data_IF_464917173679
#
_entry.id   IF_464917173679
#
_cell.length_a   1.000
_cell.length_b   1.000
_cell.length_c   1.000
_cell.angle_alpha   90.00
_cell.angle_beta   90.00
_cell.angle_gamma   90.00
#
_symmetry.space_group_name_H-M   'P 1'
#
loop_
_entity.id
_entity.type
_entity.pdbx_description
1 polymer ?
#
# COMPACT_ATOMS: atom_id res chain seq x y z
N UNK A 1 -15.32 -34.50 0.22
CA UNK A 1 -15.37 -34.83 -1.24
C UNK A 1 -14.80 -34.36 -2.31
N UNK A 2 -14.41 -32.77 -2.02
CA UNK A 2 -13.17 -32.00 -2.28
C UNK A 2 -11.78 -32.53 -2.46
N UNK A 3 -11.48 -33.35 -1.83
CA UNK A 3 -10.15 -33.86 -1.95
C UNK A 3 -10.11 -35.17 -2.74
N UNK A 4 -11.61 -36.07 -2.80
CA UNK A 4 -11.77 -36.57 -4.17
C UNK A 4 -12.46 -36.34 -5.50
N UNK A 5 -11.99 -35.18 -5.33
CA UNK A 5 -12.80 -34.45 -6.92
C UNK A 5 -11.57 -34.05 -7.19
N UNK A 6 -10.45 -33.19 -6.44
CA UNK A 6 -8.92 -33.42 -7.28
C UNK A 6 -8.33 -34.33 -7.91
N UNK A 7 -8.32 -35.96 -7.27
CA UNK A 7 -8.43 -37.17 -8.13
C UNK A 7 -8.84 -37.38 -9.68
N UNK A 8 -10.16 -36.98 -9.74
CA UNK A 8 -10.97 -36.74 -11.31
C UNK A 8 -10.95 -35.76 -11.45
N UNK A 9 -10.14 -34.59 -11.33
CA UNK A 9 -9.96 -33.29 -12.56
C UNK A 9 -9.93 -33.81 -14.06
N UNK A 10 -11.13 -33.33 -14.91
CA UNK A 10 -10.86 -33.62 -15.99
C UNK A 10 -10.61 -32.25 -16.91
N UNK A 11 -9.64 -32.15 -17.62
CA UNK A 11 -9.23 -30.63 -18.02
C UNK A 11 -10.72 -30.15 -19.34
N UNK A 12 -10.86 -30.94 -19.66
CA UNK A 12 -12.04 -30.75 -20.75
C UNK A 12 -13.52 -30.88 -20.08
N UNK A 13 -14.11 -30.85 -19.03
CA UNK A 13 -14.80 -30.08 -18.34
C UNK A 13 -14.83 -28.76 -17.41
N UNK A 14 -13.30 -28.86 -16.70
CA UNK A 14 -12.97 -27.47 -16.74
C UNK A 14 -13.04 -26.55 -17.95
N UNK A 15 -12.51 -27.07 -19.42
CA UNK A 15 -12.32 -26.14 -20.07
C UNK A 15 -13.86 -25.59 -20.71
N UNK A 16 -14.95 -26.82 -20.06
CA UNK A 16 -16.45 -26.26 -20.81
C UNK A 16 -16.91 -25.21 -20.00
N UNK A 17 -16.15 -25.31 -18.47
CA UNK A 17 -17.02 -24.09 -17.49
C UNK A 17 -16.43 -22.95 -17.86
N UNK A 18 -14.72 -23.16 -18.08
CA UNK A 18 -13.77 -21.51 -18.72
C UNK A 18 -14.47 -20.70 -19.75
N UNK A 19 -15.31 -21.90 -20.71
CA UNK A 19 -15.96 -21.30 -22.28
C UNK A 19 -17.29 -20.70 -21.48
N UNK A 20 -18.05 -21.32 -20.83
CA UNK A 20 -19.21 -21.19 -20.43
C UNK A 20 -18.89 -19.66 -19.78
N UNK A 21 -18.42 -19.27 -18.82
CA UNK A 21 -17.66 -17.92 -18.29
C UNK A 21 -17.35 -17.03 -19.26
N UNK A 22 -16.22 -16.90 -20.00
CA UNK A 22 -16.14 -16.48 -21.21
C UNK A 22 -16.94 -15.77 -21.88
N UNK A 23 -18.38 -16.76 -22.51
CA UNK A 23 -19.20 -16.40 -23.31
C UNK A 23 -20.03 -15.66 -22.54
N UNK A 24 -20.61 -15.74 -21.19
CA UNK A 24 -21.33 -14.70 -20.07
C UNK A 24 -21.23 -13.64 -19.95
N UNK A 25 -19.28 -13.27 -20.02
CA UNK A 25 -18.92 -12.18 -19.92
C UNK A 25 -19.09 -11.47 -21.01
N UNK A 26 -18.83 -12.03 -21.97
CA UNK A 26 -18.52 -11.77 -23.81
C UNK A 26 -19.82 -10.45 -23.86
N UNK A 27 -20.62 -11.11 -23.59
CA UNK A 27 -22.25 -10.98 -23.37
C UNK A 27 -22.75 -9.78 -23.07
N UNK A 28 -22.41 -9.27 -21.31
CA UNK A 28 -22.43 -8.26 -20.84
C UNK A 28 -21.32 -7.13 -20.70
N UNK A 29 -21.38 -6.32 -22.12
CA UNK A 29 -20.83 -5.53 -22.81
C UNK A 29 -20.56 -4.35 -21.61
N UNK A 30 -21.73 -3.98 -20.70
CA UNK A 30 -21.38 -2.87 -19.80
C UNK A 30 -20.57 -3.90 -18.55
N UNK A 31 -20.71 -4.83 -18.58
CA UNK A 31 -19.81 -5.54 -17.20
C UNK A 31 -18.17 -4.87 -18.09
N UNK A 32 -17.86 -5.57 -18.92
CA UNK A 32 -16.45 -5.72 -19.70
C UNK A 32 -15.92 -4.06 -19.91
N UNK A 33 -17.13 -3.53 -20.41
CA UNK A 33 -16.49 -1.95 -20.67
C UNK A 33 -16.06 -1.46 -18.97
N UNK A 34 -17.06 -1.66 -17.92
CA UNK A 34 -16.23 -1.08 -16.61
C UNK A 34 -15.25 -1.75 -16.69
N UNK A 35 -14.97 -2.80 -16.33
CA UNK A 35 -13.54 -3.45 -16.21
C UNK A 35 -12.53 -2.69 -16.52
N UNK A 36 -12.69 -2.01 -17.90
CA UNK A 36 -11.54 -1.29 -18.40
C UNK A 36 -11.94 -0.09 -18.10
N UNK A 37 -12.59 0.53 -18.23
CA UNK A 37 -13.21 2.23 -17.65
C UNK A 37 -12.62 2.78 -16.39
N UNK A 38 -13.43 1.44 -15.49
CA UNK A 38 -13.38 2.25 -14.09
C UNK A 38 -12.25 2.85 -13.63
N UNK A 39 -11.00 1.46 -13.57
CA UNK A 39 -9.43 1.59 -13.12
C UNK A 39 -8.87 2.53 -13.80
N UNK A 40 -9.11 3.44 -15.31
CA UNK A 40 -8.93 4.12 -16.32
C UNK A 40 -9.26 5.26 -15.30
N UNK A 41 -10.26 5.65 -15.23
CA UNK A 41 -11.38 6.81 -14.81
C UNK A 41 -10.67 6.68 -13.01
N UNK A 42 -10.50 5.69 -12.35
CA UNK A 42 -10.39 5.96 -10.81
C UNK A 42 -8.64 6.45 -10.48
N UNK A 43 -7.56 5.36 -11.95
CA UNK A 43 -6.71 6.04 -11.71
C UNK A 43 -5.75 7.52 -11.68
N UNK A 44 -6.89 7.86 -12.66
CA UNK A 44 -6.64 9.49 -13.43
C UNK A 44 -7.46 10.74 -12.24
N UNK A 45 -8.58 10.07 -11.53
CA UNK A 45 -9.25 11.37 -10.47
C UNK A 45 -7.74 10.95 -9.66
N UNK A 46 -7.83 10.25 -9.12
CA UNK A 46 -7.31 9.69 -7.85
C UNK A 46 -5.92 10.56 -7.57
N UNK A 47 -5.11 9.70 -9.13
CA UNK A 47 -4.35 9.76 -8.86
C UNK A 47 -3.50 11.81 -9.25
N UNK A 48 -4.72 12.54 -9.46
CA UNK A 48 -4.19 13.96 -9.24
C UNK A 48 -4.96 14.72 -7.94
N UNK A 49 -6.61 13.95 -7.61
CA UNK A 49 -7.06 14.92 -6.63
C UNK A 49 -6.34 14.04 -5.36
N UNK A 50 -5.85 13.02 -4.74
CA UNK A 50 -5.49 12.86 -3.57
C UNK A 50 -4.29 14.03 -2.77
N UNK A 51 -4.66 14.38 -1.76
CA UNK A 51 -4.03 15.58 -0.82
C UNK A 51 -3.65 14.69 0.74
N UNK A 52 -2.61 14.80 1.24
CA UNK A 52 -2.23 14.11 2.88
C UNK A 52 -1.65 15.01 3.62
N UNK A 53 -1.88 15.11 4.95
CA UNK A 53 -0.90 15.57 6.13
C UNK A 53 -0.92 14.53 6.94
N UNK A 54 0.58 14.18 7.25
CA UNK A 54 1.10 13.10 8.09
C UNK A 54 1.68 13.35 9.25
N UNK A 55 1.41 13.51 10.36
CA UNK A 55 1.87 13.65 12.22
C UNK A 55 2.50 12.43 12.29
N UNK A 56 3.05 12.73 13.63
CA UNK A 56 4.11 12.00 14.71
C UNK A 56 5.16 10.89 13.61
N UNK A 57 5.65 11.26 12.48
CA UNK A 57 6.58 10.47 11.37
C UNK A 57 7.90 9.97 12.83
N UNK A 58 8.34 8.49 12.52
CA UNK A 58 9.04 7.96 13.08
C UNK A 58 10.79 8.66 12.40
N UNK A 59 11.35 9.09 13.56
CA UNK A 59 12.30 9.22 12.79
C UNK A 59 13.93 8.96 13.69
N UNK A 60 14.66 8.83 13.15
CA UNK A 60 16.05 8.29 13.85
C UNK A 60 16.78 9.41 13.94
N UNK A 61 17.43 9.76 15.23
CA UNK A 61 18.05 11.06 15.53
C UNK A 61 19.41 10.80 15.89
N UNK A 62 20.35 11.23 15.39
CA UNK A 62 21.57 11.22 15.40
C UNK A 62 22.29 12.96 15.63
N UNK A 63 22.67 12.65 17.01
CA UNK A 63 22.83 13.75 17.74
C UNK A 63 24.89 13.75 18.03
N UNK A 64 25.82 14.60 17.43
CA UNK A 64 26.64 14.64 18.14
C UNK A 64 27.23 15.45 18.85
N UNK A 65 26.54 16.69 18.95
CA UNK A 65 26.53 17.65 19.75
C UNK A 65 25.70 17.54 21.12
N UNK A 66 26.06 17.45 22.24
CA UNK A 66 25.74 17.64 23.88
C UNK A 66 25.28 19.32 24.36
N UNK A 67 25.52 20.28 23.91
CA UNK A 67 25.51 21.51 23.91
C UNK A 67 23.87 21.29 23.76
N UNK A 68 23.49 22.85 24.71
CA UNK A 68 21.96 23.34 24.91
C UNK A 68 21.46 23.60 23.72
N UNK A 69 22.11 24.21 22.60
CA UNK A 69 21.26 24.76 21.38
C UNK A 69 20.42 23.10 20.21
N UNK A 70 21.77 21.87 20.51
CA UNK A 70 21.07 21.19 19.92
C UNK A 70 19.88 20.16 20.61
N UNK A 71 19.68 20.49 22.21
CA UNK A 71 18.56 19.77 22.53
C UNK A 71 17.27 20.36 22.40
N UNK A 72 17.45 21.90 22.50
CA UNK A 72 16.20 23.06 22.68
C UNK A 72 15.93 22.96 20.62
N UNK A 73 16.54 22.66 19.79
CA UNK A 73 16.38 22.28 18.90
C UNK A 73 15.34 20.83 18.36
N UNK A 74 15.89 19.93 19.36
CA UNK A 74 15.07 18.24 19.45
C UNK A 74 13.66 18.83 19.69
N UNK A 75 13.64 19.46 21.17
CA UNK A 75 12.12 19.31 21.80
C UNK A 75 11.47 20.45 20.74
N UNK A 76 12.14 21.48 20.66
CA UNK A 76 11.65 22.17 19.61
C UNK A 76 10.78 21.34 18.24
N UNK A 77 11.45 20.47 17.41
CA UNK A 77 11.14 19.61 16.15
C UNK A 77 10.38 18.51 17.06
N UNK A 78 10.31 18.24 17.87
CA UNK A 78 9.51 17.33 18.35
C UNK A 78 8.01 17.98 19.00
N UNK A 79 8.06 19.07 19.60
CA UNK A 79 6.67 20.20 19.71
C UNK A 79 6.13 20.67 18.46
N UNK A 80 6.50 20.23 17.42
CA UNK A 80 5.82 20.31 16.11
C UNK A 80 4.75 19.55 15.50
N UNK A 81 4.86 18.13 16.57
CA UNK A 81 3.63 17.08 16.32
C UNK A 81 3.93 16.51 14.77
N UNK A 82 4.96 16.97 14.12
CA UNK A 82 5.42 15.98 12.31
C UNK A 82 6.54 14.89 13.24
N UNK A 83 7.37 14.97 13.76
CA UNK A 83 8.49 14.11 14.33
C UNK A 83 8.91 13.42 15.61
N UNK A 84 8.33 12.04 15.01
CA UNK A 84 8.23 11.19 16.81
C UNK A 84 10.11 11.22 16.53
N UNK A 85 10.89 11.34 17.55
CA UNK A 85 12.25 11.56 17.37
C UNK A 85 13.00 10.34 18.38
N UNK A 86 13.20 9.30 17.76
CA UNK A 86 14.29 8.11 18.41
C UNK A 86 16.24 8.24 18.24
N UNK A 87 16.42 8.35 19.62
CA UNK A 87 17.90 8.40 19.34
C UNK A 87 18.26 6.79 18.85
N UNK A 88 19.42 7.24 17.67
CA UNK A 88 20.21 5.87 17.70
C UNK A 88 21.73 6.27 17.37
N UNK A 89 22.52 5.13 17.53
CA UNK A 89 24.05 5.19 18.16
C UNK A 89 24.90 5.66 17.71
N UNK A 90 24.31 4.80 15.88
CA UNK A 90 25.26 4.99 14.74
C UNK A 90 24.57 5.11 13.36
N UNK A 91 25.23 5.22 12.60
CA UNK A 91 24.70 6.00 11.37
C UNK A 91 24.52 4.40 10.38
N UNK A 92 24.94 3.60 10.90
CA UNK A 92 24.93 2.00 10.33
C UNK A 92 23.34 1.50 10.86
N UNK A 93 23.14 1.97 11.95
CA UNK A 93 21.80 1.76 12.79
C UNK A 93 20.36 2.66 12.22
N UNK A 94 21.05 3.80 12.00
CA UNK A 94 19.80 4.64 11.30
C UNK A 94 19.53 4.11 9.42
N UNK A 95 20.58 4.08 9.14
CA UNK A 95 20.12 3.15 7.61
C UNK A 95 19.61 1.95 7.54
N UNK A 96 19.84 1.17 8.77
CA UNK A 96 19.15 -0.49 8.51
C UNK A 96 17.61 0.33 9.06
N UNK A 97 17.61 1.13 9.91
CA UNK A 97 15.87 1.51 10.17
C UNK A 97 15.46 1.78 9.09
N UNK A 98 16.01 3.00 8.77
CA UNK A 98 15.28 3.70 7.42
C UNK A 98 15.10 2.74 6.22
N UNK A 99 16.28 2.17 6.21
CA UNK A 99 15.85 0.59 4.61
C UNK A 99 14.53 -0.40 5.29
N UNK A 100 14.74 -0.70 6.68
CA UNK A 100 13.33 -1.46 6.90
C UNK A 100 12.40 -0.73 6.80
N UNK A 101 12.06 0.65 6.90
CA UNK A 101 10.87 1.49 6.82
C UNK A 101 10.58 1.87 8.02
N UNK A 102 11.01 1.67 9.40
CA UNK A 102 10.56 1.34 10.55
C UNK A 102 10.89 2.88 11.02
N UNK A 103 11.56 3.66 10.14
CA UNK A 103 11.97 5.48 10.53
C UNK A 103 11.61 5.75 8.86
N UNK A 104 10.95 7.23 8.85
CA UNK A 104 10.75 7.84 7.66
C UNK A 104 11.87 8.96 7.42
N UNK A 105 12.39 9.15 8.41
CA UNK A 105 13.60 10.47 8.52
C UNK A 105 14.58 10.19 9.17
N UNK A 106 15.84 10.49 9.11
CA UNK A 106 16.94 10.71 9.71
C UNK A 106 17.54 12.06 9.94
N UNK A 107 17.34 12.65 11.47
CA UNK A 107 18.14 14.04 11.35
C UNK A 107 19.23 13.61 12.10
N UNK A 108 20.52 14.39 11.08
CA UNK A 108 21.85 14.37 12.33
C UNK A 108 22.17 15.99 12.15
N UNK A 109 22.70 15.80 13.59
CA UNK A 109 22.80 17.00 14.15
C UNK A 109 24.72 16.96 14.27
N UNK A 110 25.29 18.05 13.57
CA UNK A 110 26.73 17.48 13.63
C UNK A 110 27.60 17.74 14.74
N UNK A 111 28.92 17.09 15.39
CA UNK A 111 29.75 17.75 16.46
C UNK A 111 29.58 19.38 16.58
N UNK A 112 29.52 19.72 17.37
CA UNK A 112 30.51 21.20 17.78
C UNK A 112 28.89 21.94 17.06
N UNK A 113 28.03 21.57 17.20
CA UNK A 113 26.69 22.46 16.54
C UNK A 113 26.36 23.71 17.39
N UNK A 114 26.38 23.54 19.02
CA UNK A 114 26.43 24.67 19.59
C UNK A 114 27.48 25.55 19.88
N UNK A 115 28.52 25.04 19.48
CA UNK A 115 29.69 26.13 19.83
C UNK A 115 29.86 26.76 18.22
N UNK A 116 29.48 26.19 17.17
CA UNK A 116 29.47 27.17 15.66
C UNK A 116 28.32 28.19 15.74
N UNK A 117 27.01 27.72 16.21
CA UNK A 117 25.70 28.58 16.13
C UNK A 117 26.45 29.95 17.28
N UNK A 118 27.17 29.28 18.30
CA UNK A 118 27.62 30.54 19.49
C UNK A 118 28.79 31.51 18.73
N UNK A 119 29.50 30.71 17.63
CA UNK A 119 30.45 31.69 17.33
C UNK A 119 29.99 32.56 15.66
N UNK A 120 28.66 32.65 15.81
CA UNK A 120 28.40 33.05 14.59
C UNK A 120 28.28 32.05 13.53
N UNK A 121 29.36 30.98 13.01
CA UNK A 121 29.61 30.16 12.16
C UNK A 121 27.99 29.69 11.85
N UNK A 122 27.52 28.83 10.33
CA UNK A 122 26.47 28.57 10.07
C UNK A 122 26.58 26.71 9.94
N UNK A 123 26.31 26.16 11.34
CA UNK A 123 26.73 24.75 10.99
C UNK A 123 25.24 24.02 10.28
N UNK A 124 25.73 23.07 9.29
CA UNK A 124 24.89 22.31 8.58
C UNK A 124 24.35 21.17 9.45
N UNK A 125 22.93 21.07 9.31
CA UNK A 125 22.28 20.01 9.53
C UNK A 125 21.52 19.39 8.84
N UNK A 126 22.05 17.76 8.73
CA UNK A 126 21.25 17.02 7.76
C UNK A 126 19.36 16.16 7.84
N UNK A 127 18.89 16.68 7.27
CA UNK A 127 17.76 15.79 6.94
C UNK A 127 17.54 15.06 5.82
N UNK A 128 17.77 13.83 5.98
CA UNK A 128 17.19 12.68 5.10
C UNK A 128 15.91 12.39 5.36
N UNK A 129 15.10 12.19 4.56
CA UNK A 129 13.64 11.75 4.00
C UNK A 129 13.46 11.03 3.60
N UNK A 130 12.63 9.58 3.18
CA UNK A 130 11.99 8.54 2.56
C UNK A 130 10.71 9.32 1.27
N UNK A 131 11.53 9.62 0.49
CA UNK A 131 10.55 10.67 -0.55
C UNK A 131 9.63 9.28 -1.20
N UNK A 132 9.12 8.60 -0.71
CA UNK A 132 8.33 7.73 -1.71
C UNK A 132 7.02 8.53 -0.85
N UNK A 133 6.67 9.05 0.39
CA UNK A 133 5.91 9.54 0.75
C UNK A 133 5.95 11.02 0.41
N UNK A 134 5.82 11.75 -0.65
CA UNK A 134 6.35 13.05 -0.98
C UNK A 134 5.46 14.29 0.36
N UNK A 135 4.15 13.96 0.19
CA UNK A 135 3.61 15.04 1.11
C UNK A 135 3.77 14.64 2.61
N UNK A 136 3.86 13.88 3.13
CA UNK A 136 4.17 13.20 4.50
C UNK A 136 6.05 14.24 4.83
N UNK A 137 6.89 13.98 3.51
CA UNK A 137 7.84 14.67 3.89
C UNK A 137 7.49 15.93 3.22
N UNK A 138 6.89 16.64 2.25
CA UNK A 138 7.12 17.71 1.94
C UNK A 138 6.31 19.05 3.48
N UNK A 139 5.33 18.63 4.11
CA UNK A 139 5.12 19.09 4.97
C UNK A 139 5.84 19.13 6.51
N UNK A 140 6.75 17.86 6.67
CA UNK A 140 7.21 17.54 7.64
C UNK A 140 8.58 18.59 7.62
N UNK A 141 9.43 18.94 6.30
CA UNK A 141 10.30 19.27 6.04
C UNK A 141 9.81 20.81 6.03
N UNK A 142 8.63 21.09 5.45
CA UNK A 142 8.47 22.30 6.06
C UNK A 142 8.14 23.16 6.91
N UNK A 143 7.74 21.79 7.91
CA UNK A 143 7.82 22.69 9.00
C UNK A 143 9.19 22.93 9.97
N UNK A 144 9.77 21.90 9.54
CA UNK A 144 11.59 22.26 9.99
C UNK A 144 12.19 23.21 9.68
N UNK A 145 12.02 24.07 8.49
CA UNK A 145 12.67 25.06 7.54
C UNK A 145 11.89 26.42 8.58
N UNK A 146 10.81 26.36 8.81
CA UNK A 146 9.92 27.59 9.08
C UNK A 146 9.96 27.62 10.83
N UNK A 147 10.37 25.87 11.38
CA UNK A 147 10.60 26.14 12.74
C UNK A 147 11.96 26.92 13.08
N UNK A 148 13.08 26.29 12.46
CA UNK A 148 14.39 26.39 12.53
C UNK A 148 14.73 27.96 12.35
N UNK A 149 13.83 28.59 11.54
CA UNK A 149 14.08 30.30 11.51
C UNK A 149 13.75 30.25 13.44
N UNK A 150 12.80 30.39 13.90
CA UNK A 150 12.79 30.61 15.49
C UNK A 150 12.42 29.93 16.22
N UNK A 151 12.92 28.93 16.31
CA UNK A 151 13.16 27.46 17.46
C UNK A 151 14.34 27.94 18.03
N UNK A 152 15.55 28.62 17.80
CA UNK A 152 16.49 29.32 18.31
C UNK A 152 16.66 30.68 19.30
N UNK A 153 15.71 31.48 18.66
CA UNK A 153 15.26 32.80 18.66
C UNK A 153 15.28 33.01 20.65
N UNK A 154 14.99 32.35 21.34
CA UNK A 154 14.82 32.67 22.56
C UNK A 154 15.90 32.25 23.21
N UNK A 155 16.59 31.35 22.94
CA UNK A 155 18.04 30.85 23.69
C UNK A 155 19.47 31.40 23.27
N UNK A 156 19.16 32.13 21.76
CA UNK A 156 19.98 33.28 21.24
C UNK A 156 21.03 33.68 22.04
N UNK A 157 22.19 34.06 21.93
CA UNK A 157 22.81 35.71 23.17
C UNK A 157 22.11 36.59 22.21
N UNK A 158 22.39 37.64 22.85
CA UNK A 158 21.45 39.06 22.67
C UNK A 158 22.26 39.83 21.05
N UNK A 159 23.55 39.25 21.12
CA UNK A 159 24.56 39.85 20.20
C UNK A 159 23.80 38.87 18.74
N UNK A 160 23.73 37.85 18.81
CA UNK A 160 22.93 36.88 17.52
C UNK A 160 21.92 37.20 17.34
N UNK A 161 20.70 37.56 18.05
CA UNK A 161 19.43 37.92 18.71
C UNK A 161 18.85 39.06 17.02
N UNK A 162 20.23 39.90 16.77
CA UNK A 162 19.63 40.92 15.92
C UNK A 162 20.07 40.40 14.64
N UNK A 163 20.03 38.94 14.20
CA UNK A 163 19.89 38.41 12.63
C UNK A 163 18.61 37.61 13.09
N UNK A 164 17.87 37.89 13.27
CA UNK A 164 16.58 37.55 13.50
C UNK A 164 16.02 37.73 12.51
N UNK A 165 15.84 36.40 11.33
CA UNK A 165 15.37 36.75 9.97
C UNK A 165 16.20 35.92 9.05
N UNK A 166 17.60 35.85 9.19
CA UNK A 166 18.98 34.91 8.97
C UNK A 166 19.03 33.80 9.13
N UNK A 167 18.80 32.46 8.34
CA UNK A 167 19.15 31.16 9.23
C UNK A 167 20.75 30.97 9.80
N UNK A 168 20.48 30.78 11.19
CA UNK A 168 21.22 30.54 12.03
C UNK A 168 22.19 29.23 11.73
N UNK A 169 21.26 28.43 11.26
CA UNK A 169 22.20 27.11 10.39
C UNK A 169 21.75 26.67 8.76
N UNK A 170 22.23 25.74 8.71
CA UNK A 170 21.81 25.95 7.45
C UNK A 170 21.49 24.28 6.83
N UNK A 171 20.21 24.02 6.33
CA UNK A 171 19.40 22.73 6.39
C UNK A 171 19.41 22.45 5.27
N UNK A 172 20.64 21.11 4.93
CA UNK A 172 20.36 20.26 3.91
C UNK A 172 19.26 19.37 3.82
N UNK A 173 18.51 19.07 3.19
CA UNK A 173 17.25 18.17 2.41
C UNK A 173 17.96 17.20 2.03
N UNK A 174 18.17 15.87 1.95
CA UNK A 174 18.25 14.96 1.52
C UNK A 174 17.09 13.47 1.24
N UNK A 175 16.30 14.13 -0.19
CA UNK A 175 15.19 13.09 -0.36
C UNK A 175 15.65 11.80 -0.70
N UNK A 176 15.94 10.40 -0.13
CA UNK A 176 15.89 9.52 -0.96
C UNK A 176 14.60 8.77 -1.55
N UNK A 177 14.92 8.08 -3.21
CA UNK A 177 13.74 7.40 -3.35
C UNK A 177 12.69 8.22 -3.88
N UNK A 178 12.75 10.13 -4.23
CA UNK A 178 11.63 10.51 -4.56
C UNK A 178 12.32 11.54 -4.70
N UNK A 179 13.62 12.48 -4.96
CA UNK A 179 14.13 13.32 -5.25
C UNK A 179 12.98 14.70 -5.60
N UNK A 180 12.60 14.45 -6.65
CA UNK A 180 11.76 15.64 -7.15
C UNK A 180 10.25 15.63 -6.14
N UNK A 181 9.89 14.75 -5.37
CA UNK A 181 8.72 14.87 -4.67
C UNK A 181 7.59 14.61 -5.25
N UNK A 182 7.76 13.79 -6.14
CA UNK A 182 6.65 13.46 -7.07
C UNK A 182 5.38 12.78 -6.23
N UNK A 183 4.19 13.28 -6.12
CA UNK A 183 2.92 12.76 -4.94
C UNK A 183 2.49 11.38 -5.29
N UNK A 184 2.84 11.58 -7.03
CA UNK A 184 1.92 10.08 -7.86
C UNK A 184 2.44 8.90 -7.79
N UNK A 185 4.33 8.72 -7.14
CA UNK A 185 4.80 8.03 -6.71
C UNK A 185 4.39 7.21 -5.88
N UNK A 186 4.04 7.88 -4.67
CA UNK A 186 3.27 7.20 -3.50
C UNK A 186 2.11 6.51 -3.75
N UNK A 187 1.14 7.45 -4.51
CA UNK A 187 -0.28 7.72 -4.50
C UNK A 187 -0.47 5.86 -5.51
N UNK A 188 0.20 6.40 -6.93
CA UNK A 188 -0.40 5.27 -7.95
C UNK A 188 0.00 4.25 -7.42
N UNK A 189 0.90 3.42 -6.56
CA UNK A 189 1.06 1.42 -6.17
C UNK A 189 -0.32 1.34 -5.19
N UNK A 190 -0.88 2.18 -4.23
CA UNK A 190 -2.00 2.41 -4.03
C UNK A 190 -3.51 2.08 -4.72
N UNK A 191 -3.55 2.81 -5.97
CA UNK A 191 -4.71 3.08 -6.74
C UNK A 191 -4.96 1.54 -7.46
N UNK A 192 -3.48 1.12 -7.97
CA UNK A 192 -3.24 -0.23 -8.66
C UNK A 192 -4.06 -1.29 -7.57
N UNK A 193 -3.53 -1.49 -6.17
CA UNK A 193 -4.22 -2.23 -5.34
C UNK A 193 -5.44 -2.01 -5.09
N UNK A 194 -6.26 -0.76 -5.06
CA UNK A 194 -7.71 -0.46 -4.66
C UNK A 194 -8.46 -0.65 -5.55
N UNK A 195 -7.82 -0.46 -7.03
CA UNK A 195 -8.69 -0.76 -8.08
C UNK A 195 -9.00 -2.36 -8.29
N UNK A 196 -7.91 -3.55 -8.17
CA UNK A 196 -7.86 -4.01 -8.07
C UNK A 196 -8.84 -5.61 -7.22
N UNK A 197 -8.36 -4.62 -5.88
CA UNK A 197 -9.18 -4.76 -4.98
C UNK A 197 -10.97 -4.88 -5.43
N UNK A 198 -11.34 -4.00 -6.03
CA UNK A 198 -12.70 -3.41 -5.76
C UNK A 198 -13.12 -4.25 -6.83
N UNK A 199 -12.58 -4.23 -8.04
CA UNK A 199 -13.11 -5.05 -9.40
C UNK A 199 -13.11 -6.61 -9.09
N UNK A 200 -11.89 -6.93 -8.47
CA UNK A 200 -11.62 -8.41 -8.52
C UNK A 200 -12.96 -9.32 -7.51
N UNK A 201 -12.95 -8.61 -6.13
CA UNK A 201 -13.32 -8.75 -5.23
C UNK A 201 -15.21 -8.54 -5.42
N UNK A 202 -15.92 -7.57 -6.23
CA UNK A 202 -16.91 -7.28 -6.13
C UNK A 202 -17.53 -8.19 -7.64
N UNK A 203 -16.64 -8.17 -8.58
CA UNK A 203 -17.05 -9.44 -9.84
C UNK A 203 -17.09 -10.39 -9.18
N UNK A 204 -16.67 -10.99 -8.60
CA UNK A 204 -16.16 -12.66 -8.23
C UNK A 204 -17.58 -12.69 -7.32
N UNK A 205 -17.75 -11.68 -6.43
CA UNK A 205 -19.26 -11.96 -5.37
C UNK A 205 -20.32 -11.87 -6.18
N UNK A 206 -20.56 -10.90 -6.53
CA UNK A 206 -21.46 -10.66 -7.95
C UNK A 206 -21.86 -11.79 -9.02
N UNK A 207 -20.94 -12.29 -9.58
CA UNK A 207 -20.81 -13.73 -10.11
C UNK A 207 -21.59 -14.70 -10.45
N UNK A 208 -21.00 -15.12 -8.84
CA UNK A 208 -21.78 -16.64 -8.29
C UNK A 208 -22.57 -16.13 -6.95
N UNK A 209 -22.86 -14.85 -6.82
CA UNK A 209 -24.45 -14.72 -6.48
C UNK A 209 -25.00 -14.83 -6.97
N UNK A 210 -25.06 -14.14 -8.69
CA UNK A 210 -26.31 -14.08 -9.34
C UNK A 210 -26.50 -15.33 -9.63
N UNK A 211 -25.62 -16.57 -10.13
CA UNK A 211 -25.92 -17.63 -10.46
C UNK A 211 -26.26 -18.64 -9.24
N UNK A 212 -26.72 -18.13 -7.95
CA UNK A 212 -27.17 -18.89 -6.79
C UNK A 212 -28.59 -18.49 -6.74
N UNK A 213 -29.21 -17.12 -7.20
CA UNK A 213 -30.35 -16.14 -7.37
C UNK A 213 -30.93 -16.61 -8.39
N UNK A 214 -30.46 -17.04 -9.65
CA UNK A 214 -31.08 -17.69 -10.78
C UNK A 214 -31.58 -18.79 -10.81
N UNK A 215 -31.06 -20.06 -9.91
CA UNK A 215 -31.22 -21.15 -9.54
C UNK A 215 -30.21 -21.74 -10.77
N UNK A 216 -29.49 -21.69 -11.39
CA UNK A 216 -28.54 -22.04 -11.98
C UNK A 216 -27.64 -23.36 -11.31
N UNK A 217 -27.29 -22.84 -10.17
CA UNK A 217 -26.91 -24.04 -9.23
C UNK A 217 -27.25 -25.43 -9.44
N UNK A 218 -28.69 -25.45 -9.56
CA UNK A 218 -29.40 -26.39 -9.51
C UNK A 218 -28.66 -27.35 -10.84
N UNK A 219 -28.39 -26.29 -12.07
CA UNK A 219 -28.27 -27.42 -13.22
C UNK A 219 -27.02 -27.64 -13.73
N UNK A 220 -25.97 -27.27 -12.14
CA UNK A 220 -24.34 -27.79 -12.34
C UNK A 220 -24.51 -29.13 -11.76
N UNK A 221 -25.01 -29.17 -10.76
CA UNK A 221 -25.45 -30.43 -9.90
C UNK A 221 -25.78 -31.50 -10.67
N UNK A 222 -26.25 -31.58 -11.67
CA UNK A 222 -27.07 -32.67 -12.19
C UNK A 222 -25.26 -32.68 -13.33
N UNK A 223 -24.63 -31.95 -13.91
CA UNK A 223 -23.75 -32.11 -14.53
C UNK A 223 -22.59 -33.28 -14.21
N UNK A 224 -21.90 -33.66 -14.81
CA UNK A 224 -20.57 -35.13 -13.95
C UNK A 224 -19.81 -33.82 -13.77
N UNK A 225 -19.48 -32.67 -13.60
CA UNK A 225 -18.68 -31.66 -12.89
C UNK A 225 -18.53 -31.86 -11.93
N UNK A 226 -17.20 -31.61 -11.24
CA UNK A 226 -16.89 -31.48 -9.80
C UNK A 226 -16.78 -30.19 -9.30
N UNK A 227 -17.19 -29.86 -7.91
CA UNK A 227 -17.27 -28.38 -7.24
C UNK A 227 -15.88 -27.74 -7.44
N UNK A 228 -14.72 -28.88 -6.96
CA UNK A 228 -13.54 -28.33 -7.92
C UNK A 228 -13.41 -27.59 -8.81
N UNK A 229 -13.86 -28.05 -10.16
CA UNK A 229 -13.67 -28.28 -11.52
C UNK A 229 -14.53 -26.41 -12.23
N UNK A 230 -15.68 -26.51 -10.85
CA UNK A 230 -16.66 -25.17 -11.16
C UNK A 230 -16.36 -24.20 -10.77
N UNK A 231 -15.40 -24.46 -9.56
CA UNK A 231 -14.45 -23.08 -8.72
C UNK A 231 -13.52 -22.64 -9.40
N UNK A 232 -12.39 -23.49 -10.09
CA UNK A 232 -11.47 -22.66 -10.73
C UNK A 232 -12.09 -22.54 -11.77
N UNK A 233 -12.74 -23.45 -12.87
CA UNK A 233 -13.29 -22.55 -13.94
C UNK A 233 -13.92 -20.86 -13.74
N UNK A 234 -14.87 -21.03 -12.84
CA UNK A 234 -15.40 -19.67 -12.90
C UNK A 234 -14.37 -18.30 -12.20
N UNK A 235 -12.90 -18.98 -11.34
CA UNK A 235 -11.63 -18.11 -11.31
C UNK A 235 -10.85 -17.91 -12.34
N UNK A 236 -10.95 -18.91 -13.27
CA UNK A 236 -9.58 -18.56 -14.51
C UNK A 236 -10.08 -17.66 -15.12
N UNK A 237 -11.56 -17.02 -15.94
CA UNK A 237 -11.27 -15.71 -16.59
C UNK A 237 -11.39 -14.47 -15.51
N UNK A 238 -11.58 -14.73 -14.70
CA UNK A 238 -11.50 -13.45 -13.13
C UNK A 238 -9.79 -13.24 -13.08
N UNK A 239 -9.42 -14.08 -13.09
CA UNK A 239 -7.35 -14.13 -12.97
C UNK A 239 -7.13 -14.11 -14.25
N UNK A 240 -7.50 -13.97 -15.40
CA UNK A 240 -7.18 -13.29 -16.80
C UNK A 240 -7.51 -11.71 -17.02
N UNK A 241 -8.87 -11.47 -16.44
CA UNK A 241 -8.86 -9.91 -16.77
C UNK A 241 -8.22 -9.34 -15.21
N UNK A 242 -7.96 -9.84 -14.32
CA UNK A 242 -6.91 -9.29 -13.25
C UNK A 242 -5.62 -9.39 -13.47
N UNK A 243 -4.60 -9.84 -14.41
CA UNK A 243 -3.73 -10.28 -15.23
C UNK A 243 -3.84 -8.97 -16.02
N UNK A 244 -4.80 -8.69 -17.00
CA UNK A 244 -5.01 -7.69 -17.65
C UNK A 244 -5.04 -6.40 -17.56
N UNK A 245 -5.92 -6.23 -16.45
CA UNK A 245 -6.18 -4.71 -15.53
C UNK A 245 -4.96 -4.53 -14.82
N UNK A 246 -4.19 -5.58 -14.04
CA UNK A 246 -2.83 -4.78 -13.48
C UNK A 246 -1.37 -4.76 -14.42
N UNK A 247 -1.62 -5.74 -15.56
CA UNK A 247 -0.94 -4.96 -17.22
C UNK A 247 -1.24 -3.45 -17.43
N UNK A 248 -2.29 -3.44 -17.36
CA UNK A 248 -3.10 -2.02 -18.19
C UNK A 248 -2.30 -0.97 -17.19
N UNK A 249 -2.68 -1.24 -16.03
CA UNK A 249 -2.66 0.21 -15.15
C UNK A 249 -1.64 0.61 -14.74
N UNK A 250 -0.16 -1.24 -15.15
CA UNK A 250 1.15 -0.32 -14.89
C UNK A 250 1.44 0.36 -16.08
N UNK A 251 1.32 -0.12 -17.26
CA UNK A 251 1.54 0.12 -18.11
C UNK A 251 1.26 2.00 -18.45
N UNK A 252 0.10 1.99 -17.96
CA UNK A 252 -0.80 3.37 -17.66
C UNK A 252 0.41 3.90 -17.00
N UNK A 253 0.64 3.05 -15.36
CA UNK A 253 1.24 4.21 -14.65
C UNK A 253 2.79 4.89 -15.31
N UNK A 254 3.49 3.74 -15.81
CA UNK A 254 4.60 4.18 -16.06
C UNK A 254 4.71 5.23 -17.30
N UNK A 255 3.82 5.13 -18.38
CA UNK A 255 3.82 5.91 -19.39
C UNK A 255 3.05 7.56 -19.54
N UNK A 256 2.13 7.21 -18.56
CA UNK A 256 1.49 8.81 -17.78
C UNK A 256 2.20 9.38 -17.03
N UNK A 257 2.55 9.17 -15.98
CA UNK A 257 2.83 9.31 -14.86
C UNK A 257 4.31 9.03 -14.17
N UNK A 258 5.39 8.37 -15.22
CA UNK A 258 6.82 8.53 -15.24
C UNK A 258 7.74 7.24 -14.25
N UNK A 259 6.32 6.53 -13.84
CA UNK A 259 6.91 5.66 -12.26
C UNK A 259 8.15 5.23 -13.19
N UNK A 260 8.93 4.94 -11.94
CA UNK A 260 10.13 4.31 -12.65
C UNK A 260 9.91 2.84 -11.56
N UNK A 261 10.44 1.97 -12.59
CA UNK A 261 10.41 0.37 -12.16
C UNK A 261 11.65 0.11 -11.90
N UNK A 262 12.22 0.38 -10.92
CA UNK A 262 14.03 -0.38 -10.13
C UNK A 262 13.95 -1.35 -10.20
N UNK A 263 13.26 -2.09 -9.53
CA UNK A 263 13.04 -3.53 -9.34
C UNK A 263 12.90 -4.60 -10.47
N UNK A 264 12.74 -5.54 -10.14
CA UNK A 264 12.33 -6.90 -10.73
C UNK A 264 10.79 -7.13 -11.09
N UNK A 265 10.86 -6.79 -12.76
CA UNK A 265 9.05 -7.24 -12.97
C UNK A 265 8.84 -8.76 -12.91
N UNK A 266 9.67 -9.49 -12.72
CA UNK A 266 9.27 -10.74 -12.27
C UNK A 266 8.49 -10.84 -11.03
N UNK A 267 8.88 -10.41 -10.25
CA UNK A 267 8.77 -9.83 -8.55
C UNK A 267 7.58 -9.34 -8.55
N UNK A 268 7.78 -8.69 -9.41
CA UNK A 268 6.13 -7.22 -9.49
C UNK A 268 5.29 -8.19 -10.17
N UNK A 269 5.19 -9.09 -11.26
CA UNK A 269 4.34 -10.10 -11.79
C UNK A 269 3.79 -11.49 -10.28
N UNK A 270 4.64 -11.70 -9.89
CA UNK A 270 4.30 -12.66 -8.78
C UNK A 270 3.47 -12.09 -7.85
N UNK A 271 4.05 -11.01 -7.23
CA UNK A 271 2.85 -10.20 -5.99
C UNK A 271 1.47 -9.80 -6.38
N UNK A 272 1.43 -9.46 -7.53
CA UNK A 272 0.84 -9.03 -8.22
C UNK A 272 -0.46 -10.15 -8.73
N UNK A 273 0.15 -11.99 -8.91
CA UNK A 273 -0.60 -12.37 -8.94
C UNK A 273 -1.36 -13.27 -7.80
N UNK A 274 -0.28 -12.95 -6.42
CA UNK A 274 -0.68 -13.93 -5.18
C UNK A 274 -1.83 -12.88 -4.91
N UNK A 275 -1.69 -11.78 -4.70
CA UNK A 275 -2.73 -10.43 -4.80
C UNK A 275 -4.25 -10.69 -5.53
N UNK A 276 -4.27 -11.05 -6.90
CA UNK A 276 -5.36 -11.50 -7.60
C UNK A 276 -5.88 -12.88 -6.76
N UNK A 277 -5.27 -13.73 -7.07
CA UNK A 277 -6.29 -15.11 -6.08
C UNK A 277 -6.09 -14.47 -4.70
N UNK A 278 -5.78 -13.73 -3.90
CA UNK A 278 -6.42 -13.62 -2.92
C UNK A 278 -7.83 -12.26 -2.65
N UNK A 279 -7.48 -11.64 -3.86
CA UNK A 279 -8.98 -10.57 -4.21
C UNK A 279 -10.16 -11.80 -4.01
N UNK A 280 -9.47 -12.67 -5.24
CA UNK A 280 -10.76 -13.68 -5.60
C UNK A 280 -11.02 -14.16 -4.83
N UNK A 281 -10.41 -14.96 -3.79
CA UNK A 281 -10.93 -15.89 -3.15
C UNK A 281 -11.76 -15.03 -1.59
N UNK A 282 -11.51 -13.71 -1.37
CA UNK A 282 -12.36 -12.70 -0.39
C UNK A 282 -13.47 -12.73 -1.43
N UNK A 283 -13.69 -12.04 -2.56
CA UNK A 283 -15.22 -12.59 -2.84
C UNK A 283 -15.91 -13.69 -3.40
N UNK A 284 -15.32 -14.97 -3.70
CA UNK A 284 -15.55 -16.14 -3.01
C UNK A 284 -16.49 -16.39 -1.66
N UNK A 285 -15.41 -15.73 -0.92
CA UNK A 285 -16.02 -15.91 0.49
C UNK A 285 -17.14 -15.26 0.80
N UNK A 286 -17.37 -14.00 0.50
CA UNK A 286 -18.48 -13.12 0.31
C UNK A 286 -19.50 -13.94 0.02
N UNK A 287 -19.48 -14.33 -1.46
CA UNK A 287 -20.53 -14.83 -2.30
C UNK A 287 -21.13 -16.06 -1.66
N UNK A 288 -20.06 -16.62 -0.79
CA UNK A 288 -20.82 -17.98 0.26
C UNK A 288 -21.54 -17.32 1.36
N UNK A 289 -21.68 -16.43 1.85
CA UNK A 289 -22.68 -15.67 2.97
C UNK A 289 -23.76 -14.69 2.05
N UNK A 290 -23.17 -14.13 1.45
CA UNK A 290 -24.42 -13.22 0.70
C UNK A 290 -25.69 -14.13 -0.11
N UNK A 291 -27.04 -13.73 0.24
CA UNK A 291 -28.44 -14.01 -0.07
C UNK A 291 -28.67 -13.47 -1.40
N UNK A 292 -28.24 -12.51 -2.00
CA UNK A 292 -28.53 -11.86 -3.01
C UNK A 292 -27.14 -10.78 -3.70
N UNK A 293 -27.54 -10.54 -4.87
CA UNK A 293 -26.83 -9.46 -5.02
C UNK A 293 -26.63 -8.56 -4.74
N UNK A 294 -27.73 -7.51 -4.20
CA UNK A 294 -27.35 -6.40 -3.21
C UNK A 294 -26.56 -6.37 -2.14
N UNK A 295 -26.75 -7.85 -1.15
CA UNK A 295 -26.15 -7.98 -0.30
C UNK A 295 -24.54 -8.32 -0.43
N UNK A 296 -24.58 -9.40 -1.57
CA UNK A 296 -22.83 -9.30 -1.96
C UNK A 296 -22.10 -7.79 -2.07
N UNK A 297 -22.76 -7.14 -2.89
CA UNK A 297 -22.54 -5.06 -2.97
C UNK A 297 -22.38 -4.70 -1.35
N UNK A 298 -23.16 -4.84 -0.99
CA UNK A 298 -23.22 -4.16 0.36
C UNK A 298 -22.09 -4.68 1.35
N UNK A 299 -21.72 -6.02 1.17
CA UNK A 299 -20.86 -7.08 2.10
C UNK A 299 -19.44 -6.55 1.54
N UNK A 300 -19.08 -6.27 -0.03
CA UNK A 300 -17.70 -6.16 -0.72
C UNK A 300 -17.81 -4.64 -0.49
N UNK A 301 -18.39 -3.72 -0.73
CA UNK A 301 -18.34 -2.16 -0.18
C UNK A 301 -17.76 -2.02 1.34
N UNK A 302 -17.94 -3.42 2.23
CA UNK A 302 -18.00 -2.98 3.73
C UNK A 302 -16.76 -3.29 3.69
N UNK A 303 -16.35 -4.55 3.58
CA UNK A 303 -14.88 -4.66 3.00
C UNK A 303 -13.63 -4.01 2.42
N UNK A 304 -13.82 -3.52 1.40
CA UNK A 304 -13.32 -2.50 0.24
C UNK A 304 -12.72 -0.85 1.17
N UNK A 305 -14.06 -0.53 2.20
CA UNK A 305 -13.62 1.11 2.13
C UNK A 305 -13.12 0.84 3.76
N UNK A 306 -12.86 0.27 4.63
CA UNK A 306 -12.24 -0.21 5.58
C UNK A 306 -10.10 -0.65 5.34
N UNK A 307 -10.76 -1.27 4.13
CA UNK A 307 -9.61 -2.00 3.59
C UNK A 307 -8.62 -0.56 3.03
N UNK A 308 -8.94 0.35 2.05
CA UNK A 308 -8.46 1.30 1.77
C UNK A 308 -7.66 2.68 2.91
N UNK A 309 -9.01 2.65 3.99
CA UNK A 309 -9.00 3.40 5.14
C UNK A 309 -7.34 3.01 5.98
N UNK A 310 -7.35 1.74 6.07
CA UNK A 310 -6.49 1.31 6.71
C UNK A 310 -4.79 0.64 6.62
N UNK A 311 -5.06 0.65 4.95
CA UNK A 311 -3.94 -0.09 4.20
C UNK A 311 -2.83 0.95 3.98
N UNK A 312 -2.77 2.21 4.93
CA UNK A 312 -1.86 2.61 4.50
C UNK A 312 -1.68 3.42 3.12
N UNK A 313 -2.69 3.20 2.32
CA UNK A 313 -2.73 4.73 0.78
C UNK A 313 -3.53 5.55 1.33
N UNK A 314 -4.69 5.71 2.36
CA UNK A 314 -4.98 6.89 2.59
C UNK A 314 -3.95 8.29 3.56
N UNK A 315 -3.87 7.27 4.76
CA UNK A 315 -2.44 8.36 5.62
C UNK A 315 -1.30 6.74 5.77
N UNK A 316 -0.16 7.44 6.14
CA UNK A 316 1.06 6.69 6.66
C UNK A 316 0.41 5.98 7.68
N UNK A 317 0.90 4.24 7.41
CA UNK A 317 0.51 3.58 8.27
C UNK A 317 1.09 3.24 9.40
N UNK A 318 2.58 4.28 9.24
CA UNK A 318 3.33 3.89 10.72
C UNK A 318 2.85 5.11 11.53
N UNK A 319 2.03 6.12 10.81
CA UNK A 319 1.08 6.83 11.55
C UNK A 319 0.05 7.14 12.04
N UNK A 320 -0.78 6.31 11.78
CA UNK A 320 -2.31 5.74 12.39
C UNK A 320 -2.03 4.61 14.23
N UNK A 321 -3.11 5.37 14.92
CA UNK A 321 -3.09 4.61 15.67
C UNK A 321 -2.99 2.93 16.12
N UNK A 322 -2.55 2.56 17.10
CA UNK A 322 -2.40 0.94 17.30
C UNK A 322 -3.37 0.63 16.80
N UNK A 323 -4.59 0.83 17.58
CA UNK A 323 -5.91 -0.09 17.20
C UNK A 323 -6.06 -0.34 15.39
N UNK A 324 -5.73 0.76 14.86
CA UNK A 324 -6.03 0.85 13.12
C UNK A 324 -4.70 0.19 12.81
N UNK A 325 -3.62 0.33 13.13
CA UNK A 325 -2.68 -0.42 12.41
C UNK A 325 -2.79 -2.34 12.78
N UNK A 326 -2.89 -2.83 14.13
CA UNK A 326 -3.62 -4.20 14.46
C UNK A 326 -4.98 -4.84 13.40
N UNK A 327 -5.67 -3.96 12.76
CA UNK A 327 -6.71 -4.28 11.91
C UNK A 327 -6.37 -3.85 10.97
N UNK A 328 -5.42 -3.11 10.10
CA UNK A 328 -4.65 -3.10 8.98
C UNK A 328 -4.10 -3.80 8.59
N UNK A 329 -3.22 -4.55 9.35
CA UNK A 329 -2.42 -5.77 9.49
C UNK A 329 -3.05 -6.76 9.41
N UNK A 330 -4.26 -7.48 9.32
CA UNK A 330 -5.24 -8.15 8.90
C UNK A 330 -5.65 -7.98 7.46
N UNK A 331 -5.19 -6.65 6.66
CA UNK A 331 -5.81 -6.44 5.39
C UNK A 331 -4.76 -6.70 4.62
N UNK A 332 -4.90 -7.85 3.40
CA UNK A 332 -3.92 -7.38 2.33
C UNK A 332 -3.60 -6.96 2.04
N UNK A 333 -4.44 -5.37 1.42
CA UNK A 333 -3.91 -4.18 0.59
C UNK A 333 -3.06 -3.72 1.05
N UNK A 334 -2.56 -4.05 3.01
CA UNK A 334 -1.95 -3.09 3.29
C UNK A 334 -0.26 -4.12 2.46
N UNK A 335 -0.27 -4.68 2.99
CA UNK A 335 0.96 -5.69 2.24
C UNK A 335 1.62 -5.68 1.00
N UNK A 336 0.32 -5.77 0.20
CA UNK A 336 0.46 -5.13 -1.42
C UNK A 336 0.81 -3.90 -1.61
N UNK A 337 0.45 -3.07 -1.15
CA UNK A 337 0.89 -1.17 -1.26
C UNK A 337 2.42 -1.50 -0.97
N UNK A 338 2.70 -1.96 0.44
CA UNK A 338 4.44 -1.85 0.61
C UNK A 338 4.84 -2.85 -0.65
N UNK A 339 4.77 -3.73 -0.39
CA UNK A 339 5.55 -4.52 -1.55
C UNK A 339 5.69 -4.05 -3.19
N UNK A 340 4.57 -3.53 -3.01
CA UNK A 340 4.87 -2.94 -4.79
C UNK A 340 5.50 -1.24 -4.79
N UNK A 341 5.33 -1.11 -4.00
CA UNK A 341 6.53 0.31 -3.79
C UNK A 341 7.41 0.08 -3.36
N UNK A 342 7.76 -1.41 -2.64
CA UNK A 342 9.16 -1.91 -2.36
C UNK A 342 9.95 -1.98 -3.61
N UNK A 343 9.22 -2.60 -4.53
CA UNK A 343 9.61 -3.63 -6.03
C UNK A 343 9.72 -2.04 -7.10
N UNK A 344 9.03 -1.44 -7.14
CA UNK A 344 8.78 -0.28 -8.33
C UNK A 344 9.79 0.73 -7.88
N UNK A 345 9.79 1.29 -6.43
CA UNK A 345 10.47 2.25 -6.41
C UNK A 345 11.81 2.46 -5.36
N UNK A 346 11.88 1.48 -4.09
CA UNK A 346 12.86 0.80 -4.03
C UNK A 346 14.09 0.08 -4.70
N UNK A 347 13.53 -0.34 -5.80
CA UNK A 347 14.25 -2.31 -6.26
C UNK A 347 14.15 -2.83 -5.54
N UNK A 348 13.75 -3.28 -4.13
CA UNK A 348 13.90 -4.66 -3.24
C UNK A 348 14.24 -5.55 -3.97
N UNK A 349 14.87 -6.50 -3.56
CA UNK A 349 14.90 -7.96 -3.63
C UNK A 349 14.01 -8.99 -2.98
N UNK A 350 13.82 -10.29 -3.24
CA UNK A 350 13.10 -10.75 -2.73
C UNK A 350 13.56 -11.00 -1.41
N UNK A 351 14.33 -10.87 -1.12
CA UNK A 351 14.83 -10.98 0.99
C UNK A 351 14.27 -9.89 1.50
N UNK A 352 14.20 -8.20 1.02
CA UNK A 352 13.90 -7.34 1.24
C UNK A 352 12.34 -7.68 1.63
N UNK A 353 11.51 -7.96 0.73
CA UNK A 353 10.23 -8.23 0.52
C UNK A 353 9.51 -9.14 1.42
N UNK A 354 10.44 -10.28 1.64
CA UNK A 354 9.78 -11.57 2.49
C UNK A 354 9.49 -10.94 4.11
N UNK A 355 9.53 -9.87 4.67
CA UNK A 355 8.35 -9.43 5.85
C UNK A 355 7.18 -9.05 5.30
N UNK A 356 7.07 -8.40 4.50
CA UNK A 356 5.95 -8.43 4.10
C UNK A 356 5.22 -9.64 3.04
N UNK A 357 6.26 -10.40 2.48
CA UNK A 357 5.24 -11.04 1.84
C UNK A 357 4.93 -12.42 2.61
N UNK A 358 5.36 -12.81 3.21
CA UNK A 358 4.80 -13.94 4.19
C UNK A 358 3.61 -13.31 5.23
N UNK A 359 3.58 -12.56 5.73
CA UNK A 359 2.05 -12.31 5.95
C UNK A 359 0.87 -12.06 4.65
N UNK A 360 1.31 -11.70 3.70
CA UNK A 360 0.54 -11.71 2.65
C UNK A 360 -0.47 -13.33 2.07
N UNK A 361 0.74 -13.76 2.21
CA UNK A 361 0.64 -15.31 1.93
C UNK A 361 -0.16 -16.14 2.85
N UNK A 362 0.50 -15.56 4.15
CA UNK A 362 -0.51 -16.77 5.11
C UNK A 362 -1.73 -16.22 4.96
N UNK A 363 -2.00 -14.81 5.12
CA UNK A 363 -3.67 -14.07 4.62
C UNK A 363 -4.49 -14.81 3.85
N UNK A 364 -3.49 -15.22 2.29
CA UNK A 364 -4.02 -15.68 1.32
C UNK A 364 -4.55 -17.35 1.53
N UNK A 365 -3.71 -17.86 2.33
CA UNK A 365 -3.51 -19.44 2.75
C UNK A 365 -4.96 -19.46 3.45
N UNK A 366 -5.37 -18.92 5.06
CA UNK A 366 -6.26 -18.45 5.33
C UNK A 366 -7.57 -18.01 4.82
N UNK A 367 -7.46 -17.08 4.02
CA UNK A 367 -9.30 -16.85 3.21
C UNK A 367 -9.15 -17.50 1.81
N UNK A 368 -8.51 -18.29 1.46
CA UNK A 368 -8.54 -19.58 0.47
C UNK A 368 -9.07 -20.90 1.11
N UNK A 369 -8.92 -20.98 2.67
CA UNK A 369 -9.29 -22.32 3.16
C UNK A 369 -10.60 -21.73 3.99
N UNK A 370 -10.93 -20.73 4.48
CA UNK A 370 -12.40 -20.13 4.47
C UNK A 370 -13.42 -20.29 3.78
N UNK A 371 -12.90 -19.97 2.18
CA UNK A 371 -13.45 -19.98 0.87
C UNK A 371 -14.04 -20.93 0.52
N UNK A 372 -12.99 -21.91 0.24
CA UNK A 372 -13.75 -23.25 0.06
C UNK A 372 -13.88 -23.89 1.08
N UNK A 373 -14.40 -23.75 2.39
CA UNK A 373 -14.88 -24.56 3.46
C UNK A 373 -16.54 -23.94 3.54
N UNK A 374 -17.05 -22.55 3.12
CA UNK A 374 -17.75 -22.15 3.57
C UNK A 374 -18.61 -22.11 1.70
N UNK A 375 -17.80 -22.22 0.72
CA UNK A 375 -18.31 -22.52 -0.76
C UNK A 375 -19.01 -23.82 -0.95
N UNK A 376 -18.30 -25.20 0.14
CA UNK A 376 -18.96 -26.01 0.04
C UNK A 376 -19.91 -26.37 1.25
N UNK A 377 -20.57 -26.02 2.11
CA UNK A 377 -21.54 -25.57 2.91
C UNK A 377 -22.86 -25.20 2.33
N UNK A 378 -22.68 -24.52 0.54
CA UNK A 378 -23.57 -23.72 -0.12
C UNK A 378 -24.34 -25.13 -1.21
N UNK A 379 -23.28 -25.71 -1.29
CA UNK A 379 -23.49 -27.28 -1.82
C UNK A 379 -24.09 -28.26 -1.54
N UNK A 380 -24.28 -28.61 0.07
CA UNK A 380 -24.79 -29.40 1.05
C UNK A 380 -26.55 -28.77 0.80
#
# INVERSE_FOLDING_TARGET
>A
MVIKGMFNFSFMRWLGVVIKEMHELRRDKVSVAMVFLTPLFQLVILGYAVNMDARNIPTALLNYDSGHLSQVFVAAAQNTDYFSMRPVASEAEARELFVKGDVIFTVTIPAGFTRKILRGEKPQLLVEGDAIDPMTIGNALSAIAQSSKTMLNGDLPPALKGAAGKDVFDLIIHRKFNPEGITQYNTIPGIIGSILSTTLILMTALAITRERENGAMENLLISPVTGFEVIVGKITPFVLIGLFQSLLILFCSVVMFGIPLAGSVFLLLTILIIYIFLCLSIGISISSVAQNQLQALQMSSFYFIPSVMLSGFISPFISMPAWAQIIGSCLPLTYFIRLIKGVMLKGYTLAELLPDLLPMCAIAVVVIFIGLKTYRKTLD
#
